data_IF_908888729554
#
_entry.id   IF_908888729554
#
_cell.length_a   1.000
_cell.length_b   1.000
_cell.length_c   1.000
_cell.angle_alpha   90.00
_cell.angle_beta   90.00
_cell.angle_gamma   90.00
#
_symmetry.space_group_name_H-M   'P 1'
#
loop_
_entity.id
_entity.type
_entity.pdbx_description
1 polymer ?
#
# COMPACT_ATOMS: atom_id res chain seq x y z
N UNK A 1 -24.00 0.57 24.46
CA UNK A 1 -22.98 1.01 23.12
C UNK A 1 -24.41 1.42 21.75
N UNK A 2 -23.85 1.62 20.74
CA UNK A 2 -24.93 2.24 19.69
C UNK A 2 -24.57 1.26 18.54
N UNK A 3 -26.09 0.27 18.57
CA UNK A 3 -25.91 -0.48 17.13
C UNK A 3 -25.17 0.47 15.57
N UNK A 4 -25.11 -0.34 15.24
CA UNK A 4 -24.10 -0.06 13.36
C UNK A 4 -25.45 0.50 12.83
N UNK A 5 -25.40 1.31 11.96
CA UNK A 5 -26.73 1.71 11.07
C UNK A 5 -27.16 0.77 10.49
N UNK A 6 -28.39 0.33 9.79
CA UNK A 6 -28.78 0.00 8.97
C UNK A 6 -28.36 -0.07 7.30
N UNK A 7 -27.97 -1.02 6.25
CA UNK A 7 -27.29 -0.80 5.42
C UNK A 7 -28.03 -0.06 4.49
N UNK A 8 -28.96 -0.20 4.33
CA UNK A 8 -29.50 0.89 3.78
C UNK A 8 -29.32 2.27 3.39
N UNK A 9 -28.57 2.67 4.38
CA UNK A 9 -28.07 4.16 4.89
C UNK A 9 -26.65 4.68 4.53
N UNK A 10 -26.00 3.14 4.18
CA UNK A 10 -24.51 2.84 3.82
C UNK A 10 -24.42 3.78 2.70
N UNK A 11 -24.00 4.99 2.76
CA UNK A 11 -23.67 5.87 1.22
C UNK A 11 -22.35 5.30 0.41
N UNK A 12 -22.21 4.40 -0.14
CA UNK A 12 -20.48 3.24 -0.46
C UNK A 12 -19.92 4.68 -1.00
N UNK A 13 -20.25 5.83 -1.57
CA UNK A 13 -19.66 6.45 -2.06
C UNK A 13 -18.89 7.53 -1.34
N UNK A 14 -19.58 8.20 -0.41
CA UNK A 14 -19.63 9.23 0.48
C UNK A 14 -18.09 8.18 1.41
N UNK A 15 -18.52 7.02 1.34
CA UNK A 15 -17.58 6.25 2.58
C UNK A 15 -16.46 5.72 1.81
N UNK A 16 -15.97 6.32 0.41
CA UNK A 16 -14.78 6.35 -0.41
C UNK A 16 -14.36 7.12 -0.25
N UNK A 17 -14.63 8.80 0.20
CA UNK A 17 -13.90 10.07 0.28
C UNK A 17 -12.92 9.41 1.52
N UNK A 18 -13.08 7.86 1.99
CA UNK A 18 -11.80 8.00 3.31
C UNK A 18 -10.77 7.27 2.42
N UNK A 19 -10.53 7.15 1.34
CA UNK A 19 -9.79 6.42 0.53
C UNK A 19 -9.09 7.83 -0.02
N UNK A 20 -10.29 8.56 -0.72
CA UNK A 20 -9.64 9.76 -1.55
C UNK A 20 -8.36 10.60 0.10
N UNK A 21 -9.57 10.72 1.13
CA UNK A 21 -9.10 11.55 2.16
C UNK A 21 -7.44 11.02 2.89
N UNK A 22 -6.89 9.81 2.18
CA UNK A 22 -5.45 9.53 2.32
C UNK A 22 -4.51 10.03 1.44
N UNK A 23 -5.16 10.85 0.35
CA UNK A 23 -4.31 11.24 -0.65
C UNK A 23 -4.25 12.44 -0.05
N UNK A 24 -5.00 13.22 0.63
CA UNK A 24 -5.23 14.50 0.99
C UNK A 24 -5.25 15.33 2.35
N UNK A 25 -4.62 13.54 3.20
CA UNK A 25 -4.88 14.54 4.61
C UNK A 25 -3.78 13.20 5.25
N UNK A 26 -2.64 13.36 5.49
CA UNK A 26 -1.95 13.08 6.40
C UNK A 26 -1.63 14.25 7.71
N UNK A 27 -2.54 14.05 8.52
CA UNK A 27 -2.11 14.86 9.60
C UNK A 27 -1.39 13.99 10.46
N UNK A 28 -0.25 14.55 10.34
CA UNK A 28 1.09 14.02 11.14
C UNK A 28 2.21 14.49 10.61
N UNK A 29 2.72 15.78 11.24
CA UNK A 29 3.74 16.92 10.54
C UNK A 29 4.88 15.80 9.84
N UNK A 30 5.47 15.85 9.17
CA UNK A 30 6.65 15.80 8.69
C UNK A 30 6.77 16.30 7.04
N UNK A 31 8.00 17.20 7.01
CA UNK A 31 8.50 17.72 5.61
C UNK A 31 7.44 17.82 4.12
N UNK A 32 7.13 18.47 3.69
CA UNK A 32 6.33 18.09 2.12
C UNK A 32 7.21 16.74 1.43
N UNK A 33 6.47 15.92 1.65
CA UNK A 33 7.00 14.64 0.78
C UNK A 33 6.78 14.35 -0.23
N UNK A 34 7.91 14.36 -1.16
CA UNK A 34 7.82 14.05 -2.10
C UNK A 34 6.44 13.32 -2.95
N UNK A 35 6.10 13.22 -4.50
CA UNK A 35 5.27 11.93 -4.34
C UNK A 35 6.21 10.90 -4.39
N UNK A 36 7.28 10.94 -4.89
CA UNK A 36 8.95 9.89 -5.05
C UNK A 36 8.83 9.34 -3.62
N UNK A 37 8.92 10.53 -2.63
CA UNK A 37 9.21 9.89 -1.08
C UNK A 37 7.63 8.94 -0.67
N UNK A 38 6.53 8.78 -1.19
CA UNK A 38 5.76 8.32 -0.75
C UNK A 38 5.72 6.96 -1.40
N UNK A 39 5.71 7.25 -2.80
CA UNK A 39 6.46 5.89 -3.08
C UNK A 39 7.65 4.86 -2.82
N UNK A 40 8.37 5.46 -2.63
CA UNK A 40 9.14 4.93 -2.09
C UNK A 40 9.22 4.14 -0.57
N UNK A 41 8.44 5.23 0.61
CA UNK A 41 7.66 4.55 1.15
C UNK A 41 6.82 3.75 1.35
N UNK A 42 5.85 3.49 0.22
CA UNK A 42 5.40 2.21 -0.01
C UNK A 42 5.99 1.00 0.03
N UNK A 43 7.19 1.23 -1.21
CA UNK A 43 8.15 0.23 -1.73
C UNK A 43 8.70 -0.28 -0.29
N UNK A 44 9.23 0.32 0.89
CA UNK A 44 9.68 -0.07 1.87
C UNK A 44 8.66 -0.89 2.53
N UNK A 45 7.41 -0.76 2.70
CA UNK A 45 6.08 -1.41 3.44
C UNK A 45 6.17 -3.15 2.36
N UNK A 46 6.68 -3.01 1.67
CA UNK A 46 5.92 -4.11 0.70
C UNK A 46 7.64 -5.06 0.43
N UNK A 47 8.51 -4.55 0.72
CA UNK A 47 9.52 -5.46 1.19
C UNK A 47 9.75 -5.96 2.54
N UNK A 48 9.41 -5.17 3.28
CA UNK A 48 9.55 -5.59 4.72
C UNK A 48 7.83 -6.92 4.54
N UNK A 49 6.82 -6.81 4.08
CA UNK A 49 5.97 -7.68 4.27
C UNK A 49 6.35 -8.52 3.15
N UNK A 50 6.83 -8.57 2.26
CA UNK A 50 7.14 -9.48 1.85
C UNK A 50 8.35 -10.60 2.17
N UNK A 51 9.36 -10.10 3.43
CA UNK A 51 10.85 -11.06 4.05
C UNK A 51 9.32 -11.56 5.28
N UNK A 52 8.20 -10.86 5.76
CA UNK A 52 7.56 -11.67 7.04
C UNK A 52 6.74 -12.94 6.17
N UNK A 53 6.11 -12.88 4.52
CA UNK A 53 5.37 -13.87 4.30
C UNK A 53 6.65 -15.32 4.26
N UNK A 54 8.18 -15.00 3.88
CA UNK A 54 8.58 -16.08 2.64
C UNK A 54 9.50 -16.51 4.73
N UNK A 55 8.93 -15.70 5.22
CA UNK A 55 9.46 -16.19 6.72
C UNK A 55 8.17 -17.29 7.20
N UNK A 56 7.32 -16.70 7.55
CA UNK A 56 6.00 -17.64 7.31
C UNK A 56 5.89 -18.82 6.77
N UNK A 57 6.20 -18.56 5.11
CA UNK A 57 6.44 -19.68 4.71
C UNK A 57 7.39 -21.08 5.00
N UNK A 58 8.57 -20.34 5.56
CA UNK A 58 9.81 -21.39 5.87
C UNK A 58 9.32 -22.19 7.38
N UNK A 59 8.67 -21.50 7.94
CA UNK A 59 8.35 -21.77 9.49
C UNK A 59 6.85 -22.58 9.21
N UNK A 60 6.18 -22.63 9.10
CA UNK A 60 4.64 -23.26 8.42
C UNK A 60 4.43 -24.36 6.91
N UNK A 61 4.91 -25.08 6.81
CA UNK A 61 4.57 -25.93 5.86
C UNK A 61 2.77 -26.36 5.07
N UNK A 62 2.18 -25.53 5.89
CA UNK A 62 0.74 -25.76 6.08
C UNK A 62 0.41 -24.55 4.99
N UNK A 63 0.97 -23.98 5.32
CA UNK A 63 0.77 -22.09 4.50
C UNK A 63 1.85 -21.96 3.31
N UNK A 64 2.35 -23.03 2.94
CA UNK A 64 3.36 -22.33 2.27
C UNK A 64 3.54 -22.36 0.91
N UNK A 65 2.61 -23.04 0.41
CA UNK A 65 1.78 -22.42 -1.04
C UNK A 65 0.64 -21.44 -1.72
N UNK A 66 0.36 -20.99 -0.08
CA UNK A 66 -0.36 -19.62 -0.38
C UNK A 66 0.49 -18.51 -0.41
N UNK A 67 1.20 -18.55 0.98
CA UNK A 67 1.92 -17.48 0.60
C UNK A 67 3.26 -17.38 -0.47
N UNK A 68 3.75 -18.74 -0.98
CA UNK A 68 4.20 -18.74 -2.49
C UNK A 68 3.69 -17.69 -3.28
N UNK A 69 2.36 -17.81 -3.58
CA UNK A 69 1.25 -16.84 -4.28
C UNK A 69 1.54 -15.73 -3.98
N UNK A 70 1.24 -15.33 -2.94
CA UNK A 70 0.96 -13.87 -2.03
C UNK A 70 2.47 -13.29 -2.12
N UNK A 71 3.70 -13.96 -2.14
CA UNK A 71 4.90 -13.28 -2.28
C UNK A 71 5.19 -13.17 -3.71
N UNK A 72 4.99 -14.11 -4.81
CA UNK A 72 4.50 -13.39 -6.00
C UNK A 72 3.96 -12.53 -6.64
N UNK A 73 2.46 -12.58 -5.78
CA UNK A 73 1.73 -11.32 -6.24
C UNK A 73 2.18 -9.76 -5.91
N UNK A 74 2.89 -9.87 -4.39
CA UNK A 74 3.81 -9.25 -3.82
C UNK A 74 4.64 -8.27 -4.73
N UNK A 75 5.42 -9.25 -5.62
CA UNK A 75 6.71 -9.38 -6.73
C UNK A 75 6.02 -8.33 -7.59
N UNK A 76 4.82 -8.43 -8.10
CA UNK A 76 4.33 -7.99 -9.36
C UNK A 76 4.41 -6.52 -9.14
N UNK A 77 3.56 -5.99 -7.91
CA UNK A 77 3.34 -4.65 -7.06
C UNK A 77 4.97 -3.88 -7.12
N UNK A 78 5.45 -5.16 -6.03
CA UNK A 78 6.87 -4.04 -5.97
C UNK A 78 7.38 -3.48 -7.95
N UNK A 79 7.42 -4.42 -8.66
CA UNK A 79 7.79 -4.02 -9.86
C UNK A 79 6.84 -2.87 -10.46
N UNK A 80 5.85 -2.44 -10.30
CA UNK A 80 4.47 -1.64 -10.71
C UNK A 80 5.62 -0.46 -9.69
N UNK A 81 5.42 -0.41 -8.67
CA UNK A 81 6.01 0.28 -8.01
C UNK A 81 7.36 1.50 -8.47
N UNK A 82 8.73 0.23 -8.77
CA UNK A 82 9.65 0.59 -9.47
C UNK A 82 9.98 1.56 -10.03
N UNK A 83 8.50 0.90 -11.69
CA UNK A 83 8.19 1.69 -12.50
C UNK A 83 8.17 2.76 -12.44
N UNK A 84 6.36 3.38 -10.98
CA UNK A 84 6.27 4.17 -11.13
C UNK A 84 7.27 5.13 -10.54
N UNK A 85 7.89 4.47 -9.62
CA UNK A 85 9.32 5.63 -8.96
C UNK A 85 9.98 6.12 -9.91
N UNK A 86 9.93 5.52 -11.32
CA UNK A 86 11.33 5.90 -12.52
C UNK A 86 10.42 7.13 -13.37
N UNK A 87 9.43 6.65 -13.68
CA UNK A 87 8.75 7.43 -14.38
C UNK A 87 8.14 8.96 -14.10
N UNK A 88 7.58 8.88 -12.10
CA UNK A 88 7.74 10.40 -11.52
C UNK A 88 9.21 11.17 -11.58
N UNK A 89 10.50 10.41 -11.19
CA UNK A 89 11.98 10.94 -11.63
C UNK A 89 12.37 11.82 -12.63
N UNK A 90 11.71 11.01 -13.64
CA UNK A 90 11.67 11.30 -15.40
C UNK A 90 11.10 12.54 -15.62
N UNK A 91 9.55 12.72 -14.84
CA UNK A 91 8.62 13.36 -15.11
C UNK A 91 9.05 14.97 -14.12
N UNK A 92 10.14 14.98 -13.24
CA UNK A 92 10.22 16.03 -12.14
C UNK A 92 11.14 16.71 -13.29
N UNK A 93 10.15 17.94 -13.32
CA UNK A 93 11.99 19.19 -14.03
C UNK A 93 12.77 19.48 -12.88
N UNK A 94 14.11 19.46 -13.38
CA UNK A 94 15.24 19.67 -12.70
C UNK A 94 14.64 21.58 -12.60
N UNK A 95 14.27 21.76 -11.33
CA UNK A 95 14.22 23.36 -10.94
C UNK A 95 15.72 24.05 -10.59
#
# INVERSE_FOLDING_TARGET
MKAPPPADQHNFLADNDAYLKGASGADGGETAETHVDHLLGIRRKLVVRRRQLAADAKNNEIVYLGRAIDIHRLQELLRAIDEAILDERHSQPTS
#
